data_IF_548652065881
#
_entry.id   IF_548652065881
#
_cell.length_a   1.000
_cell.length_b   1.000
_cell.length_c   1.000
_cell.angle_alpha   90.00
_cell.angle_beta   90.00
_cell.angle_gamma   90.00
#
_symmetry.space_group_name_H-M   'P 1'
#
loop_
_entity.id
_entity.type
_entity.pdbx_description
1 polymer ?
#
# COMPACT_ATOMS: atom_id res chain seq x y z
N UNK A 1 5.89 30.04 -43.59
CA UNK A 1 5.62 29.88 -41.97
C UNK A 1 6.23 28.53 -41.22
N UNK A 2 6.21 29.45 -40.02
CA UNK A 2 6.22 28.46 -38.63
C UNK A 2 5.98 27.36 -38.28
N UNK A 3 7.07 26.16 -38.39
CA UNK A 3 6.30 25.02 -37.67
C UNK A 3 6.30 25.68 -36.10
N UNK A 4 4.92 25.97 -35.57
CA UNK A 4 4.76 25.50 -34.35
C UNK A 4 5.63 24.77 -33.52
N UNK A 5 6.39 24.86 -33.28
CA UNK A 5 6.74 23.12 -32.14
C UNK A 5 6.25 23.14 -31.22
N UNK A 6 5.40 22.05 -31.24
CA UNK A 6 5.18 21.71 -30.34
C UNK A 6 5.55 21.16 -29.07
N UNK A 7 4.85 21.65 -27.89
CA UNK A 7 5.67 21.15 -26.31
C UNK A 7 6.20 19.85 -26.35
N UNK A 8 7.13 19.68 -25.60
CA UNK A 8 8.30 18.08 -26.13
C UNK A 8 7.79 17.17 -24.87
N UNK A 9 6.48 16.80 -26.11
CA UNK A 9 5.38 15.69 -25.75
C UNK A 9 6.47 14.40 -25.10
N UNK A 10 5.73 13.80 -24.02
CA UNK A 10 6.69 12.79 -23.54
C UNK A 10 6.30 11.34 -24.62
N UNK A 11 7.31 10.29 -24.53
CA UNK A 11 6.60 9.26 -25.31
C UNK A 11 6.37 8.23 -24.16
N UNK A 12 6.37 8.32 -22.64
CA UNK A 12 6.43 7.57 -21.92
C UNK A 12 6.44 8.02 -20.41
N UNK A 13 4.89 8.14 -19.69
CA UNK A 13 4.93 8.22 -18.15
C UNK A 13 5.36 6.88 -17.43
N UNK A 14 5.96 6.53 -16.53
CA UNK A 14 6.16 5.35 -15.55
C UNK A 14 6.39 5.99 -14.36
N UNK A 15 5.28 5.58 -13.63
CA UNK A 15 4.85 5.68 -11.83
C UNK A 15 5.83 4.00 -11.17
N UNK A 16 6.49 4.69 -10.13
CA UNK A 16 7.46 3.59 -9.48
C UNK A 16 6.59 4.22 -8.03
N UNK A 17 5.94 2.84 -7.59
CA UNK A 17 5.65 3.01 -6.11
C UNK A 17 7.05 1.91 -5.05
N UNK A 18 7.84 2.46 -5.13
CA UNK A 18 8.78 2.22 -3.94
C UNK A 18 8.78 2.02 -2.34
N UNK A 19 7.49 0.76 -2.12
CA UNK A 19 7.22 0.50 -1.01
C UNK A 19 8.11 0.00 -0.33
N UNK A 20 7.78 -0.30 1.54
CA UNK A 20 8.62 -0.85 2.22
C UNK A 20 8.33 -2.70 2.37
N UNK A 21 7.54 -2.75 1.52
CA UNK A 21 7.22 -4.59 1.67
C UNK A 21 7.28 -4.64 0.39
N UNK A 22 6.36 -4.04 -0.47
CA UNK A 22 6.62 -4.33 -2.15
C UNK A 22 6.67 -3.54 -3.24
N UNK A 23 6.85 -3.10 -4.39
CA UNK A 23 7.15 -2.35 -5.11
C UNK A 23 5.90 -2.70 -6.72
N UNK A 24 5.45 -1.68 -6.67
CA UNK A 24 4.91 -1.53 -8.16
C UNK A 24 5.20 -0.40 -9.23
N UNK A 25 4.87 -1.15 -10.28
CA UNK A 25 5.34 0.16 -11.53
C UNK A 25 3.61 -0.41 -12.46
N UNK A 26 3.94 1.24 -12.40
CA UNK A 26 2.66 1.68 -13.85
C UNK A 26 2.56 2.34 -14.76
N UNK A 27 2.64 2.13 -16.40
CA UNK A 27 2.92 3.45 -16.69
C UNK A 27 2.15 3.75 -17.78
N UNK A 28 1.87 4.75 -18.98
CA UNK A 28 0.94 4.64 -19.64
C UNK A 28 1.72 5.61 -20.55
N UNK A 29 1.37 6.15 -21.60
CA UNK A 29 1.66 6.89 -23.28
C UNK A 29 0.74 7.90 -23.39
N UNK A 30 0.29 9.51 -23.85
CA UNK A 30 -0.14 9.89 -24.60
C UNK A 30 0.03 9.57 -26.41
N UNK A 31 0.47 8.71 -26.43
CA UNK A 31 0.52 8.15 -28.04
C UNK A 31 -0.05 6.84 -28.35
N UNK A 32 -0.20 6.09 -27.20
CA UNK A 32 -1.36 5.01 -27.54
C UNK A 32 -2.38 5.66 -27.72
N UNK A 33 -3.83 4.27 -28.13
CA UNK A 33 -5.09 5.07 -28.77
C UNK A 33 -5.73 4.50 -27.71
N UNK A 34 -5.42 4.44 -26.60
CA UNK A 34 -6.18 3.78 -25.19
C UNK A 34 -5.97 4.74 -24.15
N UNK A 35 -4.72 5.34 -24.29
CA UNK A 35 -4.44 6.65 -23.50
C UNK A 35 -4.52 6.28 -21.74
N UNK A 36 -4.60 4.83 -21.52
CA UNK A 36 -4.88 3.95 -20.31
C UNK A 36 -3.89 4.18 -19.65
N UNK A 37 -3.99 3.77 -17.97
CA UNK A 37 -3.00 3.47 -16.98
C UNK A 37 -2.83 1.86 -17.24
N UNK A 38 -1.10 1.08 -17.51
CA UNK A 38 -1.06 0.23 -17.70
C UNK A 38 -0.30 -0.50 -16.37
N UNK A 39 -1.17 -1.14 -15.52
CA UNK A 39 -0.26 -1.80 -14.51
C UNK A 39 0.75 -2.64 -14.61
N UNK A 40 2.19 -3.04 -14.39
CA UNK A 40 3.16 -3.64 -15.09
C UNK A 40 3.11 -4.88 -14.06
N UNK A 41 3.01 -6.17 -14.23
CA UNK A 41 3.24 -7.33 -13.88
C UNK A 41 4.27 -8.54 -14.63
N UNK A 42 4.85 -8.26 -15.40
CA UNK A 42 5.95 -9.05 -15.77
C UNK A 42 7.22 -8.84 -14.99
N UNK A 43 7.21 -9.57 -13.73
CA UNK A 43 8.03 -9.85 -12.41
C UNK A 43 8.56 -11.07 -13.06
N UNK A 44 9.76 -11.17 -12.81
CA UNK A 44 10.57 -12.84 -12.71
C UNK A 44 9.97 -13.48 -11.55
N UNK A 45 9.79 -14.89 -11.62
CA UNK A 45 9.50 -15.95 -10.93
C UNK A 45 7.98 -15.64 -10.62
N UNK A 46 7.51 -14.74 -10.38
CA UNK A 46 6.19 -14.33 -10.42
C UNK A 46 5.11 -15.10 -11.01
N UNK A 47 3.84 -15.01 -10.51
CA UNK A 47 2.49 -15.43 -11.25
C UNK A 47 2.16 -14.30 -11.68
N UNK A 48 1.47 -14.53 -12.94
CA UNK A 48 1.05 -13.45 -14.02
C UNK A 48 0.19 -12.57 -14.14
N UNK A 49 -0.27 -12.24 -12.47
CA UNK A 49 -1.62 -12.09 -11.66
C UNK A 49 -1.17 -10.72 -11.08
N UNK A 50 0.22 -10.74 -10.41
CA UNK A 50 0.72 -10.53 -9.84
C UNK A 50 1.35 -8.55 -9.66
N UNK A 51 0.62 -7.57 -9.28
CA UNK A 51 0.72 -5.93 -9.37
C UNK A 51 1.66 -5.55 -9.12
N UNK A 52 3.10 -6.68 -8.07
CA UNK A 52 3.50 -6.10 -7.11
C UNK A 52 4.91 -6.87 -6.82
N UNK A 53 6.13 -6.80 -7.08
CA UNK A 53 6.83 -7.39 -6.26
C UNK A 53 7.43 -7.03 -5.26
N UNK A 54 7.43 -8.14 -4.31
CA UNK A 54 8.08 -7.86 -2.94
C UNK A 54 9.88 -6.86 -2.93
N UNK A 55 9.67 -5.95 -2.17
CA UNK A 55 11.08 -5.00 -1.71
C UNK A 55 11.89 -5.89 -1.08
N UNK A 56 12.68 -6.78 -1.36
CA UNK A 56 13.43 -7.97 -1.53
C UNK A 56 14.48 -7.45 -2.20
N UNK A 57 15.77 -7.73 -1.23
CA UNK A 57 17.17 -8.02 -1.79
C UNK A 57 17.71 -9.12 -1.02
N UNK A 58 18.99 -9.92 -1.99
CA UNK A 58 19.91 -10.64 -1.76
C UNK A 58 20.85 -11.35 -2.31
N UNK A 59 22.11 -11.94 -1.08
CA UNK A 59 22.86 -12.21 -1.93
C UNK A 59 23.01 -13.33 -3.01
N UNK A 60 23.48 -13.21 -4.15
CA UNK A 60 23.15 -14.97 -4.69
C UNK A 60 23.96 -15.78 -3.99
N UNK A 61 23.34 -17.12 -4.38
CA UNK A 61 24.35 -17.97 -3.97
C UNK A 61 25.78 -18.42 -4.19
N UNK A 62 25.96 -17.74 -5.44
CA UNK A 62 27.42 -17.94 -5.92
C UNK A 62 28.87 -16.66 -5.27
N UNK A 63 28.00 -15.96 -4.95
CA UNK A 63 28.32 -14.60 -4.37
C UNK A 63 28.63 -13.09 -5.27
N UNK A 64 28.55 -13.72 -6.04
CA UNK A 64 28.99 -12.90 -7.42
C UNK A 64 27.55 -11.66 -7.91
N UNK A 65 26.91 -11.86 -7.31
CA UNK A 65 25.25 -10.49 -7.36
C UNK A 65 24.31 -10.21 -6.17
N UNK A 66 23.62 -9.95 -6.43
CA UNK A 66 22.06 -10.16 -5.77
C UNK A 66 21.13 -10.52 -6.57
N UNK A 67 20.25 -11.81 -6.33
CA UNK A 67 19.11 -11.54 -5.91
C UNK A 67 17.96 -10.42 -5.83
N UNK A 68 16.79 -10.30 -6.44
CA UNK A 68 16.35 -9.37 -6.20
C UNK A 68 14.36 -9.77 -6.14
N UNK A 69 13.71 -9.20 -5.58
CA UNK A 69 11.89 -9.69 -5.66
C UNK A 69 11.60 -11.39 -5.48
N UNK A 70 10.86 -11.84 -5.82
CA UNK A 70 10.43 -12.90 -5.54
C UNK A 70 11.60 -14.44 -5.86
N UNK A 71 12.59 -14.23 -6.90
CA UNK A 71 13.82 -15.07 -6.48
C UNK A 71 14.27 -15.00 -5.26
N UNK A 72 14.18 -14.28 -4.12
CA UNK A 72 14.84 -13.91 -2.96
C UNK A 72 14.06 -14.85 -1.58
N UNK A 73 12.58 -15.49 -2.60
CA UNK A 73 12.13 -16.60 -1.42
C UNK A 73 12.84 -17.25 -1.33
N UNK A 74 13.84 -18.11 -2.14
CA UNK A 74 15.04 -19.26 -1.42
C UNK A 74 16.18 -18.93 -1.31
N UNK A 75 16.31 -17.40 -1.02
CA UNK A 75 17.76 -17.17 -1.06
C UNK A 75 18.30 -17.56 0.47
N UNK A 76 19.03 -18.35 0.65
CA UNK A 76 20.20 -19.24 1.74
C UNK A 76 20.75 -18.23 2.48
N UNK A 77 21.27 -17.26 2.33
CA UNK A 77 22.34 -16.07 2.98
C UNK A 77 21.81 -14.57 2.84
N UNK A 78 22.09 -14.19 3.92
CA UNK A 78 22.31 -12.76 3.89
C UNK A 78 20.83 -11.48 2.89
N UNK A 79 19.88 -11.56 3.20
CA UNK A 79 18.46 -10.98 2.62
C UNK A 79 18.26 -9.79 3.53
N UNK A 80 17.86 -8.89 2.82
CA UNK A 80 17.57 -7.37 3.16
C UNK A 80 16.16 -7.43 2.85
N UNK A 81 14.84 -7.25 4.12
CA UNK A 81 13.63 -6.93 3.96
C UNK A 81 13.23 -5.87 4.68
N UNK A 82 12.64 -4.85 4.08
CA UNK A 82 12.11 -3.65 5.00
C UNK A 82 12.95 -2.16 5.05
N UNK A 83 14.09 -2.31 4.02
CA UNK A 83 15.56 -1.30 4.27
C UNK A 83 14.97 0.11 3.81
N UNK A 84 14.34 0.36 3.06
CA UNK A 84 13.22 1.52 2.87
C UNK A 84 13.21 2.23 4.19
N UNK A 85 12.42 1.49 5.64
CA UNK A 85 12.56 2.48 7.03
C UNK A 85 13.35 2.96 7.27
N UNK A 86 14.82 2.22 6.73
CA UNK A 86 15.85 2.70 7.33
C UNK A 86 17.00 3.87 6.70
N UNK A 87 15.70 4.53 5.58
CA UNK A 87 16.24 5.53 5.07
C UNK A 87 16.05 6.95 5.97
N UNK A 88 15.37 6.52 6.93
CA UNK A 88 14.94 7.90 8.21
C UNK A 88 16.19 7.39 9.18
N UNK A 89 17.50 7.85 9.35
CA UNK A 89 18.67 8.04 10.30
C UNK A 89 17.99 7.39 11.80
N UNK A 90 16.67 7.90 12.00
CA UNK A 90 16.29 7.60 13.41
C UNK A 90 15.54 5.82 13.52
N UNK A 91 15.36 5.24 12.49
CA UNK A 91 14.21 4.36 12.26
C UNK A 91 15.54 3.21 11.97
N UNK A 92 16.33 3.37 11.64
CA UNK A 92 17.77 2.75 11.37
C UNK A 92 18.65 3.03 13.23
N UNK A 93 18.48 3.61 13.86
CA UNK A 93 19.32 4.16 15.24
C UNK A 93 18.69 3.09 16.15
N UNK A 94 16.89 3.03 16.09
CA UNK A 94 16.28 2.01 16.38
C UNK A 94 16.40 0.74 16.44
N UNK A 95 16.39 0.53 15.05
CA UNK A 95 16.33 -0.87 14.49
C UNK A 95 18.32 -1.76 15.20
N UNK A 96 19.04 -0.84 15.36
CA UNK A 96 20.67 -1.08 15.86
C UNK A 96 20.02 -1.06 17.73
N UNK A 97 19.53 -0.12 18.34
CA UNK A 97 19.46 -0.35 19.98
C UNK A 97 18.24 -1.32 20.19
N UNK A 98 17.29 -2.16 19.47
CA UNK A 98 16.61 -3.25 19.38
C UNK A 98 17.35 -4.46 19.16
N UNK A 99 18.31 -4.70 18.41
CA UNK A 99 19.02 -5.74 18.41
C UNK A 99 18.85 -5.90 16.94
N UNK A 100 17.86 -5.50 15.67
CA UNK A 100 16.80 -6.01 14.92
C UNK A 100 17.79 -6.55 13.64
N UNK A 101 17.82 -7.54 12.94
CA UNK A 101 18.52 -8.80 12.05
C UNK A 101 17.98 -7.90 10.81
N UNK A 102 17.14 -7.18 10.73
CA UNK A 102 17.11 -6.66 9.08
C UNK A 102 17.96 -5.32 9.15
N UNK A 103 18.21 -4.50 10.26
CA UNK A 103 19.24 -3.55 10.26
C UNK A 103 20.09 -2.95 9.88
N UNK A 104 20.40 -2.69 8.50
CA UNK A 104 21.30 -2.54 8.21
C UNK A 104 23.00 -2.06 9.04
N UNK A 105 24.14 -2.05 8.28
CA UNK A 105 24.95 -1.75 9.60
C UNK A 105 25.10 -0.39 9.86
N UNK A 106 25.14 0.42 8.88
CA UNK A 106 24.98 2.00 8.49
C UNK A 106 24.47 2.38 7.52
N UNK A 107 24.66 3.69 7.28
CA UNK A 107 23.70 4.13 6.18
C UNK A 107 23.92 4.15 5.00
N UNK A 108 25.59 3.95 5.05
CA UNK A 108 26.34 3.92 3.44
C UNK A 108 25.46 2.20 3.16
N UNK A 109 25.29 1.38 4.04
CA UNK A 109 25.29 0.12 3.31
C UNK A 109 23.53 0.32 3.11
N UNK A 110 22.54 0.73 3.72
CA UNK A 110 21.24 1.18 3.29
C UNK A 110 20.99 2.04 2.08
N UNK A 111 21.99 3.12 2.03
CA UNK A 111 22.15 3.61 0.33
C UNK A 111 22.56 2.60 -0.81
N UNK A 112 23.49 1.35 -0.48
CA UNK A 112 24.00 0.53 -1.26
C UNK A 112 22.72 -0.55 -1.39
N UNK A 113 22.37 -0.97 -0.39
CA UNK A 113 20.71 -1.97 -0.54
C UNK A 113 19.51 -1.34 -1.56
N UNK A 114 19.35 0.23 -1.06
CA UNK A 114 18.08 0.68 -1.90
C UNK A 114 18.74 0.91 -3.51
N UNK A 115 19.99 1.61 -2.99
CA UNK A 115 20.69 1.75 -5.02
C UNK A 115 20.49 0.64 -5.52
N UNK A 116 20.88 -0.51 -5.25
CA UNK A 116 21.19 -1.84 -5.99
C UNK A 116 19.95 -2.02 -6.26
N UNK A 117 18.67 -2.69 -5.39
CA UNK A 117 17.37 -2.98 -5.76
C UNK A 117 16.62 -2.17 -6.39
N UNK A 118 16.75 -0.12 -6.55
CA UNK A 118 16.20 0.49 -7.42
C UNK A 118 16.92 0.24 -8.75
N UNK A 119 18.23 -0.14 -8.94
CA UNK A 119 19.11 -0.32 -10.09
C UNK A 119 18.48 -1.90 -10.69
N UNK A 120 18.05 -2.96 -10.07
CA UNK A 120 17.14 -4.58 -10.27
C UNK A 120 15.99 -4.02 -11.26
N UNK A 121 15.27 -3.27 -10.67
CA UNK A 121 13.82 -2.68 -11.14
C UNK A 121 14.14 -1.49 -12.09
N UNK A 122 15.23 -0.76 -12.58
CA UNK A 122 15.42 0.12 -13.68
C UNK A 122 15.52 -0.87 -14.80
N UNK A 123 16.74 -1.53 -14.78
CA UNK A 123 17.23 -3.10 -15.80
C UNK A 123 16.05 -3.42 -16.19
N UNK A 124 15.58 -4.18 -15.44
CA UNK A 124 14.00 -4.60 -15.82
C UNK A 124 12.90 -4.57 -16.57
N UNK A 125 12.63 -3.08 -15.56
CA UNK A 125 11.53 -2.12 -16.21
C UNK A 125 11.72 -1.64 -17.88
N UNK A 126 13.51 -1.27 -17.88
CA UNK A 126 14.09 -0.94 -19.61
C UNK A 126 14.48 -1.54 -19.93
N UNK A 127 13.87 -2.90 -19.92
CA UNK A 127 13.82 -3.93 -21.13
C UNK A 127 12.06 -4.26 -21.19
N UNK A 128 11.38 -4.68 -20.15
CA UNK A 128 9.96 -4.88 -20.57
C UNK A 128 9.09 -4.02 -20.93
N UNK A 129 8.98 -3.05 -20.25
CA UNK A 129 8.17 -1.96 -20.87
C UNK A 129 8.36 -1.63 -22.17
N UNK A 130 9.44 -1.60 -22.88
CA UNK A 130 9.38 -1.46 -25.00
C UNK A 130 8.96 -2.73 -25.34
N UNK A 131 9.46 -3.87 -24.43
CA UNK A 131 8.69 -5.36 -25.35
C UNK A 131 7.32 -5.02 -25.48
N UNK A 132 6.70 -4.51 -24.53
CA UNK A 132 5.20 -4.14 -24.30
C UNK A 132 4.52 -2.93 -24.95
N UNK A 133 5.31 -2.02 -24.58
CA UNK A 133 5.04 -0.48 -25.36
C UNK A 133 4.53 -0.91 -27.23
N UNK A 134 5.91 -1.58 -28.01
CA UNK A 134 6.23 -1.76 -28.98
C UNK A 134 4.60 -2.71 -29.47
N UNK A 135 4.26 -3.82 -28.33
CA UNK A 135 3.81 -4.77 -29.22
C UNK A 135 2.27 -3.83 -29.28
N UNK A 136 2.45 -2.76 -27.88
CA UNK A 136 0.93 -1.64 -28.33
C UNK A 136 1.44 -0.56 -29.50
N UNK A 137 2.35 -0.71 -30.20
CA UNK A 137 2.52 -0.06 -31.54
C UNK A 137 3.14 1.05 -30.72
N UNK A 138 3.19 1.85 -29.81
CA UNK A 138 4.81 3.21 -29.78
C UNK A 138 5.68 3.31 -30.66
N UNK A 139 5.38 4.34 -31.50
CA UNK A 139 6.59 4.83 -32.23
C UNK A 139 7.84 5.43 -31.78
N UNK A 140 8.60 5.55 -31.88
CA UNK A 140 10.08 5.61 -31.67
C UNK A 140 11.15 4.17 -32.34
N UNK A 141 12.95 4.99 -32.06
CA UNK A 141 13.53 4.38 -32.03
C UNK A 141 14.16 3.34 -31.03
N UNK A 142 12.99 3.48 -29.86
CA UNK A 142 13.13 2.45 -28.57
C UNK A 142 13.48 3.52 -27.27
N UNK A 143 14.00 2.67 -26.36
CA UNK A 143 14.02 2.92 -24.83
C UNK A 143 15.14 4.30 -24.92
N UNK A 144 16.38 4.93 -25.14
CA UNK A 144 16.88 5.43 -25.18
C UNK A 144 16.97 6.59 -26.15
N UNK A 145 16.31 6.93 -27.07
CA UNK A 145 15.44 8.03 -27.52
C UNK A 145 14.58 8.32 -27.54
N UNK A 146 13.77 7.54 -26.72
CA UNK A 146 11.96 7.94 -26.01
C UNK A 146 12.11 8.91 -24.93
N UNK A 147 11.52 9.96 -25.09
CA UNK A 147 11.29 10.86 -23.35
C UNK A 147 10.51 10.26 -22.23
N UNK A 148 11.16 9.78 -21.58
CA UNK A 148 10.61 9.20 -19.88
C UNK A 148 10.64 9.46 -18.69
N UNK A 149 9.23 9.97 -18.28
CA UNK A 149 9.36 10.91 -17.27
C UNK A 149 9.12 9.77 -16.24
N UNK A 150 9.92 9.40 -15.07
CA UNK A 150 9.74 8.46 -14.03
C UNK A 150 9.45 9.36 -13.12
N UNK A 151 8.20 8.65 -12.16
CA UNK A 151 7.31 9.67 -11.15
C UNK A 151 7.48 9.07 -9.92
N UNK A 152 7.82 8.94 -9.03
CA UNK A 152 8.22 8.25 -7.78
C UNK A 152 7.34 9.11 -6.43
N UNK A 153 6.21 8.06 -5.76
CA UNK A 153 5.67 8.55 -4.70
C UNK A 153 7.04 8.84 -3.32
N UNK A 154 6.46 8.99 -2.57
CA UNK A 154 7.53 9.13 -1.32
C UNK A 154 6.34 9.12 -0.34
N UNK A 155 6.73 9.03 1.17
CA UNK A 155 6.00 8.75 2.24
C UNK A 155 5.82 10.29 2.98
N UNK A 156 4.57 10.51 3.45
CA UNK A 156 4.34 11.80 4.10
C UNK A 156 4.99 12.60 5.16
N UNK A 157 5.78 11.12 5.39
CA UNK A 157 7.09 11.40 7.02
C UNK A 157 8.08 11.72 6.64
N UNK A 158 8.42 11.80 5.39
CA UNK A 158 9.75 12.75 4.70
C UNK A 158 9.90 13.91 4.85
N UNK A 159 10.89 14.48 5.43
CA UNK A 159 11.47 15.99 5.39
C UNK A 159 12.31 16.35 3.94
N UNK A 160 12.43 17.16 3.36
CA UNK A 160 13.12 17.46 2.32
C UNK A 160 14.46 16.94 1.79
N UNK A 161 15.05 16.91 3.34
CA UNK A 161 16.78 16.08 3.31
C UNK A 161 16.55 14.91 2.96
N UNK A 162 15.53 13.85 3.57
CA UNK A 162 15.21 12.82 3.12
C UNK A 162 14.89 12.74 1.66
N UNK A 163 13.71 13.39 1.03
CA UNK A 163 13.39 13.26 -0.17
C UNK A 163 14.24 13.78 -1.29
N UNK A 164 15.53 14.67 -0.79
CA UNK A 164 16.33 14.92 -1.85
C UNK A 164 17.15 13.71 -1.97
N UNK A 165 17.86 13.25 -0.40
CA UNK A 165 18.79 11.79 -0.75
C UNK A 165 18.26 11.23 -1.19
N UNK A 166 16.86 10.33 -1.26
CA UNK A 166 15.85 9.71 -2.45
C UNK A 166 16.13 9.23 -3.23
N UNK A 167 16.10 10.91 -4.11
CA UNK A 167 16.34 11.50 -5.54
C UNK A 167 17.82 10.77 -6.12
N UNK A 168 19.06 10.97 -5.35
CA UNK A 168 20.59 10.99 -4.94
C UNK A 168 20.73 9.52 -5.62
N UNK A 169 19.49 8.67 -4.41
CA UNK A 169 19.66 7.18 -4.68
C UNK A 169 19.18 6.67 -6.41
N UNK A 170 17.72 6.83 -6.36
CA UNK A 170 17.21 6.95 -7.72
C UNK A 170 18.08 6.70 -9.17
N UNK A 171 18.71 8.30 -8.80
CA UNK A 171 19.51 8.58 -10.10
C UNK A 171 20.83 7.94 -9.96
N UNK A 172 21.20 7.46 -8.90
CA UNK A 172 22.71 6.45 -9.08
C UNK A 172 21.68 5.01 -9.36
N UNK A 173 21.36 4.55 -9.05
CA UNK A 173 19.89 3.59 -9.99
C UNK A 173 19.99 3.14 -11.16
N UNK A 174 19.98 4.33 -12.01
CA UNK A 174 19.65 3.94 -13.25
C UNK A 174 19.32 5.36 -13.87
N UNK A 175 17.68 5.74 -12.94
CA UNK A 175 16.45 6.52 -13.94
C UNK A 175 16.66 7.68 -14.39
N UNK A 176 18.00 8.69 -14.30
CA UNK A 176 18.46 9.71 -14.65
C UNK A 176 19.43 9.97 -15.54
N UNK A 177 19.92 8.57 -16.25
CA UNK A 177 21.53 7.87 -16.85
C UNK A 177 21.16 8.59 -18.15
N UNK A 178 20.26 8.84 -18.91
CA UNK A 178 19.90 9.13 -20.33
C UNK A 178 19.61 10.45 -20.73
N UNK A 179 19.98 11.01 -21.40
CA UNK A 179 19.82 12.36 -21.61
C UNK A 179 17.60 12.50 -21.76
N UNK A 180 17.16 11.81 -22.21
CA UNK A 180 15.85 11.68 -22.83
C UNK A 180 15.17 11.45 -21.53
N UNK A 181 15.74 11.12 -20.28
CA UNK A 181 15.13 10.44 -18.83
C UNK A 181 15.10 11.64 -18.16
N UNK A 182 13.62 11.94 -17.16
CA UNK A 182 13.67 12.54 -16.09
C UNK A 182 13.21 12.15 -14.89
N UNK A 183 13.55 12.23 -13.92
CA UNK A 183 13.13 11.78 -12.54
C UNK A 183 12.57 12.67 -11.45
N UNK A 184 10.98 12.56 -11.45
CA UNK A 184 10.36 13.37 -10.62
C UNK A 184 9.77 12.85 -9.35
N UNK A 185 9.90 13.12 -8.00
CA UNK A 185 9.35 12.79 -7.09
C UNK A 185 8.10 13.16 -6.88
N UNK A 186 6.92 12.72 -7.22
CA UNK A 186 5.70 13.64 -7.55
C UNK A 186 4.97 13.51 -5.86
N UNK A 187 3.70 13.04 -5.91
CA UNK A 187 2.77 13.33 -5.29
C UNK A 187 3.34 12.16 -3.54
N UNK A 188 2.89 12.23 -2.59
CA UNK A 188 2.85 11.57 -1.18
C UNK A 188 2.16 10.55 -1.59
N UNK A 189 2.39 9.25 -1.21
CA UNK A 189 1.98 8.19 -1.18
C UNK A 189 0.44 8.45 -0.86
N UNK A 190 -0.12 9.01 0.24
CA UNK A 190 -1.48 9.30 0.62
C UNK A 190 -2.04 10.13 -0.20
N UNK A 191 -1.40 10.92 -1.01
CA UNK A 191 -1.64 11.99 -1.84
C UNK A 191 -2.34 10.76 -3.17
N UNK A 192 -1.36 10.06 -3.67
CA UNK A 192 -1.16 9.00 -4.76
C UNK A 192 -2.38 8.21 -4.54
N UNK A 193 -2.15 7.86 -3.23
CA UNK A 193 -3.98 7.04 -3.14
C UNK A 193 -5.25 8.04 -3.08
N UNK A 194 -5.14 9.29 -2.70
CA UNK A 194 -6.29 10.00 -3.02
C UNK A 194 -6.58 9.67 -4.73
N UNK A 195 -5.73 10.46 -5.26
CA UNK A 195 -5.66 10.45 -6.97
C UNK A 195 -6.74 8.96 -7.50
N UNK A 196 -5.46 7.94 -7.36
CA UNK A 196 -6.33 6.43 -7.55
C UNK A 196 -7.61 6.31 -6.42
N UNK A 197 -7.80 6.92 -5.69
CA UNK A 197 -9.84 6.69 -5.48
C UNK A 197 -10.81 7.55 -6.43
N UNK A 198 -10.01 7.98 -7.55
CA UNK A 198 -10.81 9.08 -8.45
C UNK A 198 -11.37 8.57 -9.30
N UNK A 199 -10.50 6.98 -9.37
CA UNK A 199 -11.04 5.95 -10.54
C UNK A 199 -12.34 4.63 -10.48
N UNK A 200 -12.19 5.27 -8.59
CA UNK A 200 -13.69 4.57 -8.16
C UNK A 200 -15.00 5.40 -8.69
N UNK A 201 -15.04 4.97 -9.01
CA UNK A 201 -17.20 5.74 -9.78
C UNK A 201 -18.18 6.24 -8.17
N UNK A 202 -17.51 7.53 -7.84
CA UNK A 202 -18.11 7.77 -6.64
C UNK A 202 -18.61 8.76 -6.81
N UNK A 203 -19.80 9.25 -6.21
CA UNK A 203 -20.53 10.90 -6.22
C UNK A 203 -19.95 11.49 -5.89
N UNK A 204 -18.63 12.03 -6.19
CA UNK A 204 -18.00 13.33 -5.45
C UNK A 204 -18.47 14.69 -6.41
N UNK A 205 -18.21 15.08 -5.42
CA UNK A 205 -18.55 17.19 -6.04
C UNK A 205 -17.45 17.50 -5.71
N UNK A 206 -17.21 18.46 -6.12
CA UNK A 206 -16.52 19.95 -6.20
C UNK A 206 -16.62 20.85 -4.54
N UNK A 207 -15.66 20.42 -3.77
CA UNK A 207 -15.98 20.62 -2.36
C UNK A 207 -15.69 19.90 -1.10
N UNK A 208 -15.68 18.66 -1.58
CA UNK A 208 -16.01 17.57 -0.56
C UNK A 208 -14.32 17.63 -0.05
N UNK A 209 -13.98 16.68 0.51
CA UNK A 209 -13.18 16.13 1.25
C UNK A 209 -12.68 15.11 1.51
N UNK A 210 -12.03 14.36 0.72
CA UNK A 210 -11.21 12.95 1.40
C UNK A 210 -10.23 12.85 2.28
N UNK A 211 -10.26 11.96 3.18
CA UNK A 211 -9.20 11.56 4.30
C UNK A 211 -8.67 10.32 3.95
N UNK A 212 -7.34 10.57 2.82
CA UNK A 212 -6.74 8.84 2.84
C UNK A 212 -6.04 9.12 4.27
N UNK A 213 -5.88 7.46 4.32
CA UNK A 213 -4.88 6.72 5.07
C UNK A 213 -4.48 5.95 4.61
N UNK A 214 -3.08 5.58 3.84
CA UNK A 214 -2.45 5.00 3.56
C UNK A 214 -1.17 3.98 4.56
N UNK A 215 -2.09 3.20 4.99
CA UNK A 215 -1.79 1.98 6.09
C UNK A 215 -0.95 1.30 5.55
N UNK A 216 0.54 1.69 5.33
CA UNK A 216 1.41 0.75 4.46
C UNK A 216 2.40 -0.44 5.06
N UNK A 217 3.11 -0.91 4.04
CA UNK A 217 4.48 -1.52 5.13
C UNK A 217 5.39 -1.00 5.83
N UNK A 218 6.24 0.29 6.18
CA UNK A 218 6.79 0.63 7.02
C UNK A 218 5.96 2.14 7.81
N UNK A 219 4.71 2.82 6.89
CA UNK A 219 4.54 4.01 7.53
C UNK A 219 2.80 4.23 7.45
N UNK A 220 2.68 4.61 8.57
CA UNK A 220 0.73 5.07 8.09
C UNK A 220 0.71 6.37 8.12
N UNK A 221 0.19 6.97 7.07
CA UNK A 221 0.30 8.74 6.28
C UNK A 221 -1.72 9.10 5.98
N UNK A 222 -1.32 10.18 6.80
CA UNK A 222 -2.82 10.59 6.49
C UNK A 222 -2.78 12.26 5.98
N UNK A 223 -3.60 11.84 4.89
CA UNK A 223 -3.61 13.20 3.44
C UNK A 223 -5.43 13.53 3.75
N UNK A 224 -5.33 15.02 3.71
CA UNK A 224 -7.09 15.21 3.74
C UNK A 224 -6.31 16.21 1.69
N UNK A 225 -7.42 15.48 1.38
CA UNK A 225 -7.59 15.86 -0.43
C UNK A 225 -9.07 16.79 -0.42
N UNK A 226 -8.88 18.07 -0.76
CA UNK A 226 -10.20 18.72 -1.39
C UNK A 226 -10.33 18.48 -2.44
N UNK A 227 -11.45 18.05 -3.33
CA UNK A 227 -11.95 18.34 -4.74
C UNK A 227 -12.00 19.10 -5.24
N UNK A 228 -10.98 20.09 -6.15
CA UNK A 228 -11.31 20.89 -7.09
C UNK A 228 -11.92 21.28 -8.17
N UNK A 229 -11.67 19.89 -8.71
CA UNK A 229 -12.85 19.68 -9.71
C UNK A 229 -13.47 18.26 -9.68
N UNK A 230 -14.50 17.79 -10.07
CA UNK A 230 -14.91 16.47 -9.57
C UNK A 230 -14.81 15.40 -11.03
N UNK A 231 -14.96 16.07 -12.38
CA UNK A 231 -14.72 15.84 -14.03
C UNK A 231 -13.80 16.37 -14.75
N UNK A 232 -12.57 16.37 -14.90
CA UNK A 232 -11.62 15.28 -13.98
C UNK A 232 -11.53 15.53 -12.78
N UNK A 233 -10.96 14.71 -12.36
CA UNK A 233 -11.29 14.65 -10.56
C UNK A 233 -9.53 15.18 -9.94
N UNK A 234 -9.44 16.30 -9.61
CA UNK A 234 -8.30 17.36 -9.04
C UNK A 234 -8.61 17.51 -7.51
N UNK A 235 -7.71 17.45 -6.91
CA UNK A 235 -7.73 17.81 -5.68
C UNK A 235 -6.73 19.66 -5.49
N UNK A 236 -7.30 20.55 -4.46
CA UNK A 236 -6.75 21.14 -4.05
C UNK A 236 -5.75 20.70 -2.32
N UNK A 237 -4.42 20.57 -1.93
CA UNK A 237 -3.37 19.99 -1.29
C UNK A 237 -4.15 20.73 -0.27
N UNK A 238 -4.12 20.16 1.14
CA UNK A 238 -4.31 20.90 2.14
C UNK A 238 -3.36 20.70 3.16
N UNK A 239 -2.76 21.93 4.44
CA UNK A 239 -1.95 21.89 5.11
C UNK A 239 -1.90 20.64 6.49
N UNK A 240 -2.87 19.71 6.60
CA UNK A 240 -3.18 18.79 7.37
C UNK A 240 -2.69 17.65 7.18
N UNK A 241 -1.29 16.95 6.58
CA UNK A 241 -0.55 16.03 6.62
C UNK A 241 -0.10 15.55 7.57
N UNK A 242 -0.17 14.45 8.16
CA UNK A 242 0.91 13.67 8.78
C UNK A 242 1.13 12.14 8.64
N UNK A 243 1.48 11.69 9.26
CA UNK A 243 2.16 10.62 9.01
C UNK A 243 2.79 9.98 10.65
N UNK A 244 3.05 8.11 10.78
CA UNK A 244 3.70 7.81 11.56
C UNK A 244 4.48 6.53 10.98
N UNK A 245 5.65 6.12 11.66
CA UNK A 245 6.61 5.69 11.14
C UNK A 245 6.27 3.73 11.81
N UNK A 246 5.06 3.52 11.59
CA UNK A 246 4.18 2.20 11.95
C UNK A 246 3.70 1.48 10.83
N UNK A 247 3.50 0.87 10.62
CA UNK A 247 3.25 -0.24 9.39
C UNK A 247 3.27 -1.59 9.72
N UNK A 248 2.56 -2.34 8.55
CA UNK A 248 2.59 -3.59 8.35
C UNK A 248 3.83 -4.46 9.01
N UNK A 249 5.23 -4.16 8.67
CA UNK A 249 6.44 -4.26 9.66
C UNK A 249 6.45 -4.52 10.94
N UNK A 250 5.95 -3.66 11.11
CA UNK A 250 5.88 -3.91 12.83
C UNK A 250 5.44 -4.71 13.86
N UNK A 251 4.69 -5.51 12.81
CA UNK A 251 3.59 -6.83 13.32
C UNK A 251 4.65 -7.59 13.32
N UNK A 252 5.45 -7.82 12.23
CA UNK A 252 6.65 -9.00 12.29
C UNK A 252 7.58 -8.61 12.98
N UNK A 253 7.61 -7.54 13.30
CA UNK A 253 9.14 -6.97 13.92
C UNK A 253 8.68 -7.35 15.47
N UNK A 254 7.41 -7.29 16.09
CA UNK A 254 6.85 -7.49 17.55
C UNK A 254 6.73 -8.73 17.70
N UNK A 255 6.19 -9.74 16.76
CA UNK A 255 5.77 -11.30 16.92
C UNK A 255 7.76 -11.67 16.63
N UNK A 256 8.17 -11.50 16.35
CA UNK A 256 9.87 -12.11 15.96
C UNK A 256 10.36 -11.73 17.26
N UNK A 257 10.19 -10.41 18.30
CA UNK A 257 10.37 -10.14 19.55
C UNK A 257 10.34 -10.67 20.70
N UNK A 258 9.01 -11.24 20.72
CA UNK A 258 7.91 -12.24 21.34
C UNK A 258 8.72 -13.13 21.50
N UNK A 259 9.35 -13.80 19.49
CA UNK A 259 9.92 -15.32 19.61
C UNK A 259 11.26 -15.36 20.30
N UNK A 260 11.89 -14.03 20.02
CA UNK A 260 13.36 -13.81 19.94
C UNK A 260 14.16 -14.18 21.46
N UNK A 261 12.99 -14.31 22.05
CA UNK A 261 13.21 -13.81 23.69
C UNK A 261 13.74 -15.30 24.20
N UNK A 262 13.46 -16.30 23.41
CA UNK A 262 13.26 -17.87 23.90
C UNK A 262 13.68 -18.91 22.61
N UNK A 263 13.35 -18.80 21.63
CA UNK A 263 13.98 -19.08 20.27
C UNK A 263 15.48 -18.72 20.09
N UNK A 264 16.29 -19.90 20.01
CA UNK A 264 17.65 -19.87 19.39
C UNK A 264 17.83 -19.11 18.48
N UNK A 265 19.42 -18.59 17.94
CA UNK A 265 19.65 -18.08 16.34
C UNK A 265 18.61 -17.02 15.81
N UNK A 266 18.59 -17.71 14.64
CA UNK A 266 17.61 -16.76 13.44
C UNK A 266 16.45 -17.88 13.03
N UNK A 267 15.90 -18.30 14.80
CA UNK A 267 14.86 -18.94 14.25
C UNK A 267 13.65 -18.16 14.40
N UNK A 268 13.09 -17.26 15.43
CA UNK A 268 12.33 -16.35 15.51
C UNK A 268 12.15 -15.44 13.99
N UNK A 269 13.20 -15.22 13.08
CA UNK A 269 12.99 -14.99 11.80
C UNK A 269 12.56 -15.65 11.07
N UNK A 270 12.92 -16.98 10.76
CA UNK A 270 12.72 -17.64 10.10
C UNK A 270 11.14 -17.87 10.12
N UNK A 271 10.55 -18.22 11.88
CA UNK A 271 9.08 -17.93 11.88
C UNK A 271 8.54 -16.87 10.84
N UNK A 272 8.97 -15.57 10.79
CA UNK A 272 8.07 -14.05 11.06
C UNK A 272 8.28 -14.34 9.31
N UNK A 273 9.20 -15.07 8.51
CA UNK A 273 9.40 -14.83 7.41
C UNK A 273 8.95 -16.24 6.57
N UNK A 274 7.83 -16.87 7.38
CA UNK A 274 7.40 -17.95 6.66
C UNK A 274 6.23 -17.41 6.17
N UNK A 275 5.65 -18.33 4.84
CA UNK A 275 4.25 -18.64 4.52
C UNK A 275 3.06 -18.43 5.25
N UNK A 276 3.16 -19.27 6.42
CA UNK A 276 2.06 -19.50 7.24
C UNK A 276 2.01 -18.18 8.04
N UNK A 277 3.26 -17.47 9.04
CA UNK A 277 2.84 -16.11 9.58
C UNK A 277 2.31 -15.30 8.57
N UNK A 278 2.92 -15.14 7.26
CA UNK A 278 2.39 -14.08 6.29
C UNK A 278 0.69 -14.77 6.26
N UNK A 279 0.21 -15.45 5.97
CA UNK A 279 -1.18 -16.20 5.78
C UNK A 279 -2.20 -15.94 6.62
N UNK A 280 -1.24 -16.30 8.64
CA UNK A 280 -1.50 -15.51 9.76
C UNK A 280 -2.18 -14.06 9.91
N UNK A 281 -1.04 -13.31 9.56
CA UNK A 281 -1.37 -12.10 9.43
C UNK A 281 -1.86 -11.00 8.73
N UNK A 282 -1.57 -11.69 7.17
CA UNK A 282 -2.81 -11.16 6.20
C UNK A 282 -4.43 -11.50 6.48
N UNK A 283 -4.83 -12.50 6.72
CA UNK A 283 -6.00 -13.16 6.87
C UNK A 283 -6.65 -12.27 8.26
N UNK A 284 -5.72 -12.02 9.59
CA UNK A 284 -5.81 -11.42 10.94
C UNK A 284 -7.27 -10.61 11.04
N UNK A 285 -8.39 -10.99 11.82
CA UNK A 285 -9.44 -10.18 11.54
C UNK A 285 -10.42 -10.69 10.69
N UNK A 286 -10.07 -11.81 9.38
CA UNK A 286 -11.35 -11.56 8.62
C UNK A 286 -12.24 -12.86 9.34
N UNK A 287 -14.03 -12.58 8.60
CA UNK A 287 -14.40 -13.18 9.50
C UNK A 287 -14.62 -14.94 9.59
N UNK A 288 -14.33 -15.49 8.44
CA UNK A 288 -13.99 -17.18 8.25
C UNK A 288 -12.75 -17.53 8.90
N UNK A 289 -11.29 -16.81 8.97
CA UNK A 289 -10.45 -17.05 9.73
C UNK A 289 -10.24 -16.93 11.65
N UNK A 290 -11.65 -17.38 12.20
CA UNK A 290 -11.47 -16.92 13.84
C UNK A 290 -11.14 -18.21 14.26
N UNK A 291 -9.62 -18.07 13.88
CA UNK A 291 -9.05 -19.53 14.84
C UNK A 291 -9.08 -18.75 16.31
N UNK A 292 -9.31 -19.73 17.17
CA UNK A 292 -8.55 -19.76 18.58
C UNK A 292 -7.00 -19.83 18.95
N UNK A 293 -6.68 -20.54 18.38
CA UNK A 293 -5.22 -21.05 18.02
C UNK A 293 -4.67 -20.81 17.02
N UNK A 294 -4.17 -20.29 16.58
CA UNK A 294 -2.71 -20.72 15.12
C UNK A 294 -1.77 -21.72 15.06
N UNK A 295 -1.19 -22.36 14.21
CA UNK A 295 -0.09 -23.45 14.06
C UNK A 295 0.77 -22.55 13.42
N UNK A 296 1.47 -22.93 13.08
CA UNK A 296 2.85 -22.12 12.06
C UNK A 296 3.98 -23.74 12.36
N UNK A 297 4.13 -24.18 11.16
CA UNK A 297 5.23 -25.36 10.97
C UNK A 297 6.64 -24.60 10.97
N UNK A 298 7.50 -25.51 11.70
CA UNK A 298 8.73 -24.91 12.02
C UNK A 298 9.84 -25.83 11.97
N UNK A 299 11.37 -25.63 12.27
CA UNK A 299 12.20 -26.43 12.22
C UNK A 299 11.66 -28.02 13.40
N UNK A 300 11.91 -29.09 12.92
CA UNK A 300 11.85 -30.06 14.24
C UNK A 300 12.78 -30.33 14.86
N UNK A 301 13.98 -30.11 14.64
CA UNK A 301 15.10 -29.45 15.42
C UNK A 301 14.79 -28.72 16.56
N UNK A 302 13.87 -27.72 16.50
CA UNK A 302 13.59 -26.88 17.88
C UNK A 302 13.19 -27.85 18.97
N UNK A 303 12.83 -28.86 19.21
CA UNK A 303 12.21 -29.73 19.89
C UNK A 303 11.04 -28.99 20.56
N UNK A 304 10.29 -30.01 21.46
CA UNK A 304 9.30 -29.57 22.44
C UNK A 304 9.11 -28.68 23.60
N UNK A 305 8.74 -27.75 23.75
CA UNK A 305 8.91 -26.81 24.73
C UNK A 305 7.55 -25.66 24.69
N UNK A 306 7.52 -25.01 25.89
CA UNK A 306 6.60 -24.36 25.84
C UNK A 306 6.96 -22.74 26.99
N UNK A 307 6.79 -21.73 25.99
CA UNK A 307 7.43 -20.53 26.61
C UNK A 307 6.41 -19.10 26.51
N UNK A 308 6.08 -18.48 27.55
CA UNK A 308 5.14 -17.30 27.80
C UNK A 308 3.86 -17.77 27.00
N UNK A 309 3.73 -17.38 26.12
CA UNK A 309 2.16 -17.78 25.29
C UNK A 309 2.44 -18.76 23.64
N UNK A 310 3.29 -19.40 24.21
CA UNK A 310 3.73 -19.86 22.58
C UNK A 310 3.96 -21.82 23.04
N UNK A 311 3.88 -22.84 22.48
CA UNK A 311 4.09 -24.07 22.70
C UNK A 311 4.66 -23.86 21.36
N UNK A 312 5.88 -24.84 21.39
CA UNK A 312 6.49 -25.51 20.37
C UNK A 312 6.06 -27.31 20.70
N UNK A 313 5.82 -27.94 19.49
CA UNK A 313 5.09 -29.74 19.70
C UNK A 313 5.10 -29.87 18.19
N UNK A 314 6.24 -31.10 18.32
CA UNK A 314 6.01 -31.82 16.74
C UNK A 314 6.22 -31.21 15.48
N UNK A 315 7.18 -30.09 16.09
CA UNK A 315 7.62 -29.36 14.94
C UNK A 315 6.51 -28.33 14.20
N UNK A 316 5.45 -28.21 15.37
CA UNK A 316 5.06 -26.81 15.04
C UNK A 316 5.06 -25.73 16.32
N UNK A 317 4.91 -24.50 16.21
CA UNK A 317 4.43 -23.56 16.64
C UNK A 317 3.13 -23.16 17.30
N UNK A 318 2.81 -23.26 18.48
CA UNK A 318 1.51 -23.20 18.64
C UNK A 318 1.52 -21.43 19.49
N UNK A 319 0.17 -20.71 19.16
CA UNK A 319 -0.58 -19.45 20.16
C UNK A 319 -1.65 -19.31 19.86
N UNK A 320 -2.18 -18.53 20.66
CA UNK A 320 -3.50 -18.12 20.54
C UNK A 320 -4.41 -16.70 19.94
N UNK A 321 -4.90 -16.47 19.52
CA UNK A 321 -5.69 -15.73 18.84
C UNK A 321 -4.91 -13.98 19.57
N UNK A 322 -5.28 -14.22 20.75
CA UNK A 322 -4.63 -12.90 21.07
C UNK A 322 -3.66 -12.19 21.25
N UNK A 323 -2.60 -12.99 20.77
CA UNK A 323 -0.94 -12.74 20.69
C UNK A 323 -1.16 -12.02 19.51
N UNK A 324 -2.01 -12.18 18.06
CA UNK A 324 -1.76 -11.30 17.19
C UNK A 324 -2.43 -10.28 17.23
N UNK A 325 -4.03 -10.12 18.71
CA UNK A 325 -4.81 -9.06 18.35
C UNK A 325 -3.85 -7.98 19.27
N UNK A 326 -3.25 -8.42 20.37
CA UNK A 326 -2.21 -7.59 21.49
C UNK A 326 -1.47 -6.94 20.08
N UNK A 327 -0.46 -7.35 19.47
CA UNK A 327 0.27 -6.39 18.45
C UNK A 327 0.00 -5.41 17.29
N UNK A 328 -1.89 -6.29 16.59
CA UNK A 328 -2.29 -5.21 16.05
C UNK A 328 -3.11 -3.99 16.68
N UNK A 329 -3.37 -4.21 18.09
CA UNK A 329 -4.08 -3.10 19.11
C UNK A 329 -2.52 -2.09 19.75
N UNK A 330 -1.65 -2.69 19.70
CA UNK A 330 -0.15 -1.63 19.97
C UNK A 330 0.14 -0.93 18.95
N UNK A 331 -0.38 -1.40 17.41
CA UNK A 331 -0.04 -0.61 16.49
C UNK A 331 -0.74 -0.02 16.08
N UNK A 332 -2.13 0.17 16.50
CA UNK A 332 -3.56 0.84 15.90
C UNK A 332 -3.30 2.04 17.49
N UNK A 333 -3.17 1.63 18.66
CA UNK A 333 -2.79 2.60 19.76
C UNK A 333 -1.68 3.28 19.49
N UNK A 334 -0.60 3.26 18.82
CA UNK A 334 0.70 4.00 18.20
C UNK A 334 0.41 4.85 17.22
N UNK A 335 -0.72 4.59 16.51
CA UNK A 335 -1.16 5.17 14.87
C UNK A 335 -2.08 6.59 15.28
N UNK A 336 -3.34 6.00 16.11
CA UNK A 336 -4.20 7.02 17.02
C UNK A 336 -3.90 8.49 17.07
N UNK A 337 -2.50 8.45 17.77
CA UNK A 337 -2.54 9.76 18.17
C UNK A 337 -2.47 11.03 16.57
N UNK A 338 -1.70 9.96 16.00
CA UNK A 338 -1.51 10.88 14.87
C UNK A 338 -2.58 10.99 13.78
N UNK A 339 -3.79 9.92 13.58
CA UNK A 339 -5.05 10.37 13.15
C UNK A 339 -5.67 11.30 14.24
N UNK A 340 -5.71 11.56 14.98
CA UNK A 340 -6.06 12.70 16.14
C UNK A 340 -5.53 14.32 15.59
N UNK A 341 -3.98 13.94 16.09
CA UNK A 341 -3.61 15.33 15.08
C UNK A 341 -3.71 15.89 13.46
N UNK A 342 -3.82 15.27 12.84
CA UNK A 342 -4.56 15.35 11.44
C UNK A 342 -6.46 15.61 11.40
N UNK A 343 -6.77 15.06 12.22
CA UNK A 343 -8.16 15.49 12.64
C UNK A 343 -8.06 16.93 12.84
N UNK A 344 -7.34 17.19 14.24
CA UNK A 344 -7.45 18.57 14.90
C UNK A 344 -6.85 19.56 14.22
N UNK A 345 -5.84 19.28 13.38
CA UNK A 345 -4.88 20.58 12.60
C UNK A 345 -5.72 20.77 11.19
N UNK A 346 -6.87 19.56 10.77
CA UNK A 346 -7.68 20.55 9.54
C UNK A 346 -8.68 21.14 10.26
N UNK A 347 -9.11 21.50 11.93
CA UNK A 347 -9.82 22.01 12.19
C UNK A 347 -10.72 22.00 13.87
N UNK A 348 -10.37 20.98 14.02
CA UNK A 348 -10.58 20.19 15.14
C UNK A 348 -12.00 19.74 15.09
N UNK A 349 -12.56 18.35 15.54
CA UNK A 349 -13.76 17.73 15.91
C UNK A 349 -13.44 17.96 13.86
N UNK A 350 -13.93 16.45 13.94
CA UNK A 350 -14.36 15.54 12.08
C UNK A 350 -15.20 17.04 11.48
N UNK A 351 -14.07 17.62 10.11
CA UNK A 351 -15.00 18.46 9.51
C UNK A 351 -15.96 18.06 8.90
N UNK A 352 -17.27 18.84 8.80
CA UNK A 352 -18.56 18.72 7.95
C UNK A 352 -18.31 18.12 6.74
N UNK A 353 -17.48 18.65 5.94
CA UNK A 353 -17.14 17.73 4.55
C UNK A 353 -16.11 17.00 4.11
N UNK A 354 -15.52 16.30 5.02
CA UNK A 354 -14.88 15.08 4.65
C UNK A 354 -16.29 13.83 4.58
N UNK A 355 -16.08 13.95 3.21
CA UNK A 355 -17.44 12.76 2.46
C UNK A 355 -16.77 11.32 2.68
N UNK A 356 -15.36 10.93 2.42
CA UNK A 356 -14.94 9.97 2.56
C UNK A 356 -13.84 9.39 2.97
N UNK A 357 -13.46 8.28 3.82
CA UNK A 357 -12.35 8.10 4.27
C UNK A 357 -11.89 6.62 2.97
N UNK A 358 -10.55 7.12 2.63
CA UNK A 358 -10.02 5.69 1.65
C UNK A 358 -8.52 5.11 2.13
N UNK A 359 -9.15 4.14 2.98
CA UNK A 359 -8.26 3.45 3.17
C UNK A 359 -7.41 2.33 2.47
N UNK A 360 -6.11 2.87 2.29
CA UNK A 360 -5.01 2.24 1.17
C UNK A 360 -3.45 1.72 1.93
N UNK A 361 -3.01 0.69 1.34
CA UNK A 361 -1.47 0.40 2.06
C UNK A 361 -1.94 -1.06 2.27
N UNK A 362 -0.63 -1.58 2.78
CA UNK A 362 -0.53 -3.35 2.87
C UNK A 362 -1.15 -3.66 4.12
N UNK A 363 -0.95 -2.58 5.31
CA UNK A 363 -1.82 -2.62 6.37
C UNK A 363 -3.01 -2.16 6.20
N UNK A 364 -3.79 -1.34 5.48
CA UNK A 364 -4.87 -0.91 5.13
C UNK A 364 -5.81 -2.01 4.64
N UNK A 365 -4.98 -3.12 4.07
CA UNK A 365 -5.95 -4.25 3.80
C UNK A 365 -6.35 -4.92 4.41
N UNK A 366 -5.93 -4.99 5.43
CA UNK A 366 -5.88 -5.46 7.08
C UNK A 366 -7.92 -5.65 7.20
N UNK A 367 -8.46 -6.66 7.24
CA UNK A 367 -9.97 -6.65 8.08
C UNK A 367 -9.71 -6.05 9.02
N UNK A 368 -9.00 -6.76 10.04
CA UNK A 368 -8.26 -6.04 11.83
C UNK A 368 -8.58 -4.40 11.75
N UNK A 369 -7.30 -3.71 10.94
CA UNK A 369 -7.88 -2.65 10.75
C UNK A 369 -8.97 -1.65 10.45
N UNK A 370 -9.66 -2.40 9.52
CA UNK A 370 -10.61 -1.43 9.05
C UNK A 370 -11.37 -1.33 9.85
N UNK A 371 -11.71 -2.70 10.44
CA UNK A 371 -12.46 -2.48 11.68
C UNK A 371 -12.53 -1.21 12.57
N UNK A 372 -11.37 -1.45 12.88
CA UNK A 372 -10.64 -0.40 14.49
C UNK A 372 -10.85 1.08 14.02
N UNK A 373 -10.85 1.57 12.25
CA UNK A 373 -11.02 2.57 11.52
C UNK A 373 -12.78 2.74 11.45
N UNK A 374 -13.18 1.47 11.12
CA UNK A 374 -14.81 2.25 11.32
C UNK A 374 -15.57 2.18 12.79
N UNK A 375 -14.56 1.66 13.71
CA UNK A 375 -15.36 1.78 15.02
C UNK A 375 -15.37 3.25 15.54
N UNK A 376 -13.70 3.89 15.20
CA UNK A 376 -13.70 4.80 15.50
C UNK A 376 -14.52 5.94 15.06
N UNK A 377 -14.28 6.19 13.60
CA UNK A 377 -15.37 6.86 12.65
C UNK A 377 -16.56 7.10 13.54
N UNK A 378 -16.81 5.67 13.65
CA UNK A 378 -18.43 5.33 14.19
C UNK A 378 -19.30 6.33 15.56
N UNK A 379 -17.72 5.86 16.56
CA UNK A 379 -17.58 6.42 17.70
C UNK A 379 -17.91 8.14 17.77
N UNK A 380 -16.90 8.47 16.81
CA UNK A 380 -16.87 10.17 16.68
C UNK A 380 -18.11 11.07 16.08
N UNK A 381 -18.86 9.86 15.38
CA UNK A 381 -20.17 10.36 14.63
C UNK A 381 -20.76 10.36 16.05
N UNK A 382 -21.05 9.57 16.47
CA UNK A 382 -22.18 9.16 17.62
C UNK A 382 -22.43 10.43 18.76
N UNK A 383 -21.00 11.23 18.76
CA UNK A 383 -20.70 12.07 19.90
C UNK A 383 -21.54 13.20 19.31
N UNK A 384 -22.05 13.05 17.76
CA UNK A 384 -22.48 14.46 17.54
C UNK A 384 -24.25 13.87 17.56
N UNK A 385 -24.59 12.93 17.46
CA UNK A 385 -26.12 12.70 17.54
C UNK A 385 -27.29 13.30 18.55
N UNK A 386 -26.70 14.28 18.86
CA UNK A 386 -27.83 15.00 19.31
C UNK A 386 -28.55 16.44 18.93
N UNK A 387 -28.85 16.62 17.54
CA UNK A 387 -29.53 17.53 17.04
C UNK A 387 -30.13 16.68 15.65
N UNK A 388 -31.34 16.76 15.34
CA UNK A 388 -31.97 16.17 14.38
C UNK A 388 -31.44 15.87 13.06
N UNK A 389 -32.30 14.74 12.44
CA UNK A 389 -31.71 13.87 11.47
C UNK A 389 -32.25 14.11 10.31
N UNK A 390 -32.28 13.91 8.96
CA UNK A 390 -32.31 13.97 7.32
C UNK A 390 -33.21 12.70 7.07
N UNK A 391 -33.78 12.60 6.64
CA UNK A 391 -35.43 11.53 6.52
C UNK A 391 -35.01 10.49 5.30
N UNK A 392 -34.53 10.74 4.33
CA UNK A 392 -34.45 10.35 2.47
C UNK A 392 -34.26 8.70 2.10
N UNK A 393 -33.08 8.40 2.18
CA UNK A 393 -32.44 6.72 1.26
C UNK A 393 -31.63 6.33 1.85
N UNK A 394 -30.52 6.78 2.16
CA UNK A 394 -29.13 6.17 1.54
C UNK A 394 -29.02 4.40 2.03
N UNK A 395 -27.68 3.97 0.41
CA UNK A 395 -27.08 3.24 0.17
C UNK A 395 -26.59 3.51 -1.47
N UNK A 396 -25.39 2.62 -1.40
CA UNK A 396 -25.24 1.85 -2.93
C UNK A 396 -23.44 1.32 -2.62
N UNK A 397 -23.25 0.62 -3.49
CA UNK A 397 -21.31 0.39 -3.23
C UNK A 397 -20.82 -0.73 -4.19
N UNK A 398 -19.79 -0.30 -4.70
CA UNK A 398 -19.14 -1.84 -5.40
C UNK A 398 -18.00 -2.33 -5.29
N UNK A 399 -17.59 -3.91 -5.73
CA UNK A 399 -16.88 -4.86 -5.44
C UNK A 399 -15.53 -4.65 -6.13
N UNK A 400 -14.05 -5.21 -5.60
CA UNK A 400 -13.39 -5.87 -6.34
C UNK A 400 -12.17 -4.88 -6.18
N UNK A 401 -10.78 -5.04 -5.43
CA UNK A 401 -9.83 -4.48 -5.41
C UNK A 401 -9.61 -3.30 -4.46
N UNK A 402 -8.79 -3.35 -3.30
CA UNK A 402 -9.27 -3.34 -2.04
C UNK A 402 -8.96 -1.60 -2.11
N UNK A 403 -9.52 -0.97 -1.76
CA UNK A 403 -10.06 0.56 -1.36
C UNK A 403 -10.79 0.67 -0.52
N UNK A 404 -11.25 0.24 0.99
CA UNK A 404 -12.70 0.72 1.39
C UNK A 404 -12.78 2.68 1.84
N UNK A 405 -14.22 2.39 1.46
CA UNK A 405 -14.96 3.82 1.23
C UNK A 405 -16.10 3.82 2.16
N UNK A 406 -15.45 4.26 3.08
CA UNK A 406 -16.52 4.49 4.30
C UNK A 406 -17.33 5.61 4.39
N UNK A 407 -18.92 5.65 3.86
CA UNK A 407 -19.68 6.26 3.83
C UNK A 407 -20.54 6.95 5.18
N UNK A 408 -20.32 8.13 5.45
CA UNK A 408 -21.35 8.98 6.57
C UNK A 408 -22.25 8.43 7.09
N UNK A 409 -22.60 7.51 8.13
CA UNK A 409 -24.79 7.90 8.41
C UNK A 409 -24.97 6.02 7.51
N UNK A 410 -24.33 5.17 7.56
CA UNK A 410 -24.25 3.95 6.81
C UNK A 410 -24.20 2.69 7.95
N UNK A 411 -25.47 2.58 8.35
CA UNK A 411 -26.26 1.14 9.28
C UNK A 411 -26.01 0.18 8.93
N UNK A 412 -25.33 -0.74 8.91
CA UNK A 412 -25.24 -2.07 8.62
C UNK A 412 -25.91 -3.38 9.55
N UNK A 413 -27.18 -4.29 9.03
CA UNK A 413 -27.23 -4.89 9.91
C UNK A 413 -26.88 -6.53 9.48
N UNK A 414 -26.03 -7.57 10.41
CA UNK A 414 -25.46 -8.61 9.64
C UNK A 414 -26.82 -10.00 9.55
N UNK A 415 -27.32 -10.33 8.71
CA UNK A 415 -27.90 -11.14 8.00
C UNK A 415 -29.25 -11.49 7.21
N UNK A 416 -29.27 -10.14 6.40
CA UNK A 416 -30.31 -9.86 5.91
C UNK A 416 -30.05 -10.48 4.45
N UNK A 417 -31.20 -11.04 3.52
CA UNK A 417 -31.08 -11.27 2.20
C UNK A 417 -31.39 -10.45 1.26
N UNK A 418 -30.09 -10.29 0.40
CA UNK A 418 -30.52 -9.21 -0.97
C UNK A 418 -30.90 -9.55 -1.93
N UNK A 419 -31.85 -8.98 -2.60
CA UNK A 419 -32.46 -9.34 -3.79
C UNK A 419 -33.20 -8.07 -4.60
N UNK A 420 -33.05 -7.86 -5.52
CA UNK A 420 -33.39 -6.15 -6.31
C UNK A 420 -34.01 -6.62 -7.43
N UNK A 421 -34.99 -5.76 -7.74
CA UNK A 421 -35.48 -5.73 -9.01
C UNK A 421 -35.57 -4.33 -10.02
N UNK A 422 -34.91 -4.59 -10.94
CA UNK A 422 -34.17 -3.55 -11.96
C UNK A 422 -35.28 -2.85 -12.82
N UNK A 423 -35.75 -1.73 -12.65
CA UNK A 423 -36.39 -0.77 -13.83
C UNK A 423 -36.21 -0.44 -14.48
N UNK A 424 -35.51 -0.64 -15.93
CA UNK A 424 -34.97 -0.12 -16.91
C UNK A 424 -35.78 1.23 -16.80
N UNK A 425 -35.80 2.54 -17.13
CA UNK A 425 -36.17 4.35 -17.56
C UNK A 425 -35.25 4.11 -19.18
N UNK A 426 -35.84 4.08 -20.34
CA UNK A 426 -35.44 4.46 -21.70
C UNK A 426 -35.95 5.94 -21.70
N UNK A 427 -35.38 7.22 -21.54
CA UNK A 427 -35.38 7.91 -21.84
C UNK A 427 -37.07 9.00 -20.95
N UNK A 428 -37.38 10.47 -21.45
CA UNK A 428 -38.55 10.63 -20.21
C UNK A 428 -39.73 10.57 -20.97
N UNK A 429 -39.81 10.25 -22.20
CA UNK A 429 -41.09 10.39 -22.64
C UNK A 429 -42.04 9.09 -23.02
N UNK A 430 -41.27 7.71 -22.35
CA UNK A 430 -42.27 6.21 -23.21
C UNK A 430 -42.87 6.27 -21.58
N UNK A 431 -44.62 5.55 -21.92
CA UNK A 431 -45.06 5.80 -20.79
C UNK A 431 -45.51 4.15 -19.93
N UNK A 432 -44.95 3.25 -20.92
CA UNK A 432 -45.47 1.58 -20.56
C UNK A 432 -44.50 1.55 -19.58
N UNK A 433 -44.45 1.21 -18.68
CA UNK A 433 -43.58 0.40 -17.53
C UNK A 433 -43.92 -0.76 -17.27
N UNK A 434 -43.58 -1.78 -18.28
CA UNK A 434 -43.54 -3.34 -17.03
C UNK A 434 -42.01 -4.09 -17.08
N UNK A 435 -41.72 -3.90 -15.60
CA UNK A 435 -40.84 -4.11 -14.50
C UNK A 435 -40.83 -5.72 -14.83
N UNK A 436 -39.36 -5.95 -14.67
CA UNK A 436 -38.94 -7.99 -14.58
C UNK A 436 -38.21 -7.91 -13.67
N UNK A 437 -38.49 -9.28 -12.36
CA UNK A 437 -37.64 -9.41 -11.60
C UNK A 437 -37.01 -10.94 -11.82
N UNK A 438 -35.89 -10.84 -11.48
CA UNK A 438 -35.18 -11.98 -11.23
C UNK A 438 -34.55 -12.32 -10.22
N UNK A 439 -34.65 -13.52 -10.06
CA UNK A 439 -34.11 -14.11 -8.89
C UNK A 439 -32.64 -14.64 -8.85
N UNK A 440 -31.19 -14.43 -8.62
CA UNK A 440 -30.06 -15.01 -8.44
C UNK A 440 -29.64 -15.09 -6.88
N UNK A 441 -29.39 -16.12 -6.77
CA UNK A 441 -29.27 -17.16 -4.95
C UNK A 441 -28.14 -16.76 -4.76
#
# INVERSE_FOLDING_TARGET
MGESSTPDQLDLCIAVDFGATHTGVAWMSSKLEDEDIHIFRDWPEADPREPKVPTLLAKEQTGKGTDWGFPCKHAAIEKWRGFKIFLDPNELTMGHRSGSYHAPKDSSEVDRIVTEYLRHVYRHISVRIPDDATRASLPGEGWKDWKVCFIFSVPTTWHPEQTNHFRQLVRNAGFDQVDQHKVVLGLTEAEAAAVAAGDLDLPIQKGDVLLTVDAGGGTTDFAFAKVAAAKPLTFESLEAEKGVARGSLTIDTEFERLLGRNLPGNAAQKVTESDGFRTVKHNFGQRDHRAEEYSLAVSKDMGDSSFGMFTLKGGHLFFKHEVMQDIFDDILMRIAPKRTDALEMFGGSYPDNVKYVVLSGGLGGSAYVLRNFEEFFAKEGEKRECEEGDPFNGKEYVTDQIQWLIKKGTRLTVGDEFSHTIEKRLGSDDVDQEGWSEKIV
#
